data_IF_398762013344
#
_entry.id   IF_398762013344
#
_cell.length_a   1.000
_cell.length_b   1.000
_cell.length_c   1.000
_cell.angle_alpha   90.00
_cell.angle_beta   90.00
_cell.angle_gamma   90.00
#
_symmetry.space_group_name_H-M   'P 1'
#
loop_
_entity.id
_entity.type
_entity.pdbx_description
1 polymer ?
#
# COMPACT_ATOMS: atom_id res chain seq x y z
N UNK A 1 -4.39 6.00 -2.87
CA UNK A 1 -5.51 7.51 -2.64
C UNK A 1 -4.01 8.63 -2.35
N UNK A 2 -4.08 9.35 -3.69
CA UNK A 2 -2.96 10.49 -3.48
C UNK A 2 -4.02 11.38 -3.22
N UNK A 3 -4.09 12.23 -1.88
CA UNK A 3 -4.52 13.05 -1.36
C UNK A 3 -3.74 14.58 -0.72
N UNK A 4 -3.65 15.68 -2.26
CA UNK A 4 -2.58 16.32 -2.05
C UNK A 4 -3.54 17.72 -1.41
N UNK A 5 -2.98 18.37 -0.49
CA UNK A 5 -3.90 19.43 0.54
C UNK A 5 -2.45 20.77 -0.12
N UNK A 6 -2.38 21.05 -1.54
CA UNK A 6 -1.87 21.90 -1.69
C UNK A 6 -1.78 23.75 -1.08
N UNK A 7 -2.54 24.04 -1.50
CA UNK A 7 -3.29 25.44 -0.39
C UNK A 7 -3.41 25.29 0.88
N UNK A 8 -3.70 24.20 1.30
CA UNK A 8 -4.18 24.25 3.00
C UNK A 8 -2.79 24.21 3.47
N UNK A 9 -1.49 23.41 3.21
CA UNK A 9 -0.40 23.41 3.81
C UNK A 9 0.78 24.43 3.51
N UNK A 10 0.58 24.76 2.53
CA UNK A 10 1.26 26.32 1.75
C UNK A 10 1.22 27.82 2.37
N UNK A 11 -0.46 27.95 2.30
CA UNK A 11 -0.72 29.13 2.95
C UNK A 11 -2.09 29.50 3.79
N UNK A 12 -2.00 28.26 4.93
CA UNK A 12 -3.24 28.14 5.49
C UNK A 12 -2.53 28.39 6.79
N UNK A 13 -3.66 28.54 7.76
CA UNK A 13 -3.34 29.27 9.36
C UNK A 13 -2.84 27.99 10.56
N UNK A 14 -3.91 26.88 10.02
CA UNK A 14 -3.47 25.57 10.66
C UNK A 14 -2.77 24.07 9.74
N UNK A 15 -1.72 24.38 9.18
CA UNK A 15 -1.34 23.31 8.35
C UNK A 15 -0.91 22.01 8.82
N UNK A 16 -0.50 22.01 10.74
CA UNK A 16 -0.76 20.72 11.34
C UNK A 16 -2.07 19.93 11.96
N UNK A 17 -3.22 20.98 12.01
CA UNK A 17 -4.47 20.23 11.33
C UNK A 17 -4.98 19.51 10.80
N UNK A 18 -4.91 20.45 9.92
CA UNK A 18 -4.99 19.83 7.95
C UNK A 18 -4.53 18.39 7.89
N UNK A 19 -3.13 18.76 8.12
CA UNK A 19 -1.99 16.86 8.17
C UNK A 19 -3.03 15.83 8.98
N UNK A 20 -3.23 16.52 10.13
CA UNK A 20 -3.80 15.68 11.17
C UNK A 20 -5.52 15.16 10.50
N UNK A 21 -6.16 16.45 10.42
CA UNK A 21 -7.27 15.51 9.96
C UNK A 21 -7.30 14.85 8.55
N UNK A 22 -6.55 14.74 7.63
CA UNK A 22 -6.07 14.17 6.59
C UNK A 22 -5.85 13.02 6.85
N UNK A 23 -4.71 12.53 8.10
CA UNK A 23 -4.54 11.32 8.54
C UNK A 23 -5.84 10.72 8.77
N UNK A 24 -5.88 11.24 10.18
CA UNK A 24 -8.06 10.82 10.14
C UNK A 24 -8.97 10.23 9.39
N UNK A 25 -8.51 10.82 8.17
CA UNK A 25 -9.95 10.46 7.04
C UNK A 25 -9.01 9.25 6.20
N UNK A 26 -8.22 9.42 6.45
CA UNK A 26 -7.06 8.10 5.30
C UNK A 26 -7.38 7.26 6.62
N UNK A 27 -7.41 7.11 7.56
CA UNK A 27 -7.53 5.78 8.64
C UNK A 27 -8.65 5.38 8.63
N UNK A 28 -9.75 6.41 8.81
CA UNK A 28 -11.10 6.02 8.81
C UNK A 28 -11.66 5.05 7.51
N UNK A 29 -10.92 5.56 6.22
CA UNK A 29 -11.33 5.35 5.07
C UNK A 29 -10.77 4.01 4.87
N UNK A 30 -9.26 3.60 5.61
CA UNK A 30 -8.47 2.64 5.16
C UNK A 30 -9.59 0.90 6.09
N UNK A 31 -10.47 1.35 7.11
CA UNK A 31 -10.81 0.51 7.83
C UNK A 31 -12.60 0.04 6.83
N UNK A 32 -12.32 0.46 5.41
CA UNK A 32 -13.66 0.00 5.05
C UNK A 32 -13.24 -1.16 4.23
N UNK A 33 -14.33 -2.89 4.79
CA UNK A 33 -13.68 -3.73 3.99
C UNK A 33 -13.84 -3.73 2.47
N UNK A 34 -14.60 -2.81 1.47
CA UNK A 34 -14.48 -3.04 0.44
C UNK A 34 -12.67 -2.40 -0.50
N UNK A 35 -11.91 -1.78 0.49
CA UNK A 35 -10.55 -1.26 0.30
C UNK A 35 -9.72 -2.73 0.38
N UNK A 36 -9.94 -3.61 1.61
CA UNK A 36 -9.44 -4.36 1.86
C UNK A 36 -9.09 -5.74 1.13
N UNK A 37 -10.01 -5.90 0.17
CA UNK A 37 -10.42 -6.74 -0.50
C UNK A 37 -9.99 -7.04 -2.03
N UNK A 38 -8.47 -6.98 -2.47
CA UNK A 38 -8.31 -7.26 -4.10
C UNK A 38 -8.96 -8.55 -4.73
N UNK A 39 -9.48 -8.42 -5.69
CA UNK A 39 -9.47 -9.51 -6.35
C UNK A 39 -8.32 -10.29 -7.59
N UNK A 40 -7.15 -10.26 -6.79
CA UNK A 40 -5.72 -10.52 -6.42
C UNK A 40 -5.60 -10.43 -8.44
N UNK A 41 -6.08 -10.28 -8.80
CA UNK A 41 -6.21 -10.27 -10.49
C UNK A 41 -5.35 -11.67 -11.17
N UNK A 42 -6.34 -12.61 -10.63
CA UNK A 42 -6.24 -14.00 -10.89
C UNK A 42 -6.49 -14.30 -12.14
N UNK A 43 -6.85 -13.17 -13.42
CA UNK A 43 -7.11 -13.38 -14.60
C UNK A 43 -5.69 -12.82 -15.59
N UNK A 44 -4.80 -12.39 -15.12
CA UNK A 44 -3.63 -12.15 -15.66
C UNK A 44 -2.57 -12.64 -15.95
N UNK A 45 -2.17 -12.99 -17.34
CA UNK A 45 -0.18 -13.17 -17.40
C UNK A 45 0.79 -12.61 -17.05
N UNK A 46 1.17 -12.39 -16.74
CA UNK A 46 2.85 -12.21 -16.08
C UNK A 46 3.58 -12.27 -16.96
N UNK A 47 4.23 -11.68 -17.23
CA UNK A 47 5.59 -11.80 -18.46
C UNK A 47 6.76 -11.38 -17.69
N UNK A 48 6.88 -11.19 -16.66
CA UNK A 48 7.63 -10.33 -15.40
C UNK A 48 8.11 -11.15 -14.43
N UNK A 49 9.12 -11.74 -13.84
CA UNK A 49 9.29 -12.25 -12.66
C UNK A 49 9.10 -11.93 -11.35
N UNK A 50 9.52 -10.78 -11.60
CA UNK A 50 9.40 -9.76 -10.20
C UNK A 50 7.78 -9.35 -9.70
N UNK A 51 6.93 -9.60 -10.74
CA UNK A 51 5.53 -8.87 -10.82
C UNK A 51 5.12 -10.52 -10.60
N UNK A 52 5.25 -11.27 -10.52
CA UNK A 52 4.92 -13.14 -10.62
C UNK A 52 5.21 -13.19 -8.78
N UNK A 53 6.25 -12.75 -8.59
CA UNK A 53 6.59 -12.82 -7.24
C UNK A 53 5.93 -12.26 -6.03
N UNK A 54 5.87 -10.63 -6.89
CA UNK A 54 4.59 -9.63 -6.04
C UNK A 54 3.77 -10.17 -5.65
N UNK A 55 3.14 -10.68 -6.57
CA UNK A 55 1.73 -11.15 -6.82
C UNK A 55 1.58 -12.40 -5.93
N UNK A 56 2.41 -13.41 -6.21
CA UNK A 56 1.91 -14.62 -4.93
C UNK A 56 2.60 -14.34 -3.55
N UNK A 57 3.34 -13.66 -3.25
CA UNK A 57 3.66 -12.79 -1.77
C UNK A 57 2.29 -12.07 -1.62
N UNK A 58 1.92 -11.18 -2.12
CA UNK A 58 0.72 -10.96 -1.55
C UNK A 58 -0.78 -11.92 -1.18
N UNK A 59 -1.05 -12.53 -2.26
CA UNK A 59 -1.83 -13.22 -2.13
C UNK A 59 -1.77 -14.52 -0.57
N UNK A 60 -0.41 -15.28 -0.85
CA UNK A 60 -0.26 -15.39 -0.06
C UNK A 60 -0.48 -14.80 1.79
N UNK A 61 0.11 -13.39 1.43
CA UNK A 61 -0.04 -12.61 3.13
C UNK A 61 -1.80 -12.75 3.34
N UNK A 62 -2.60 -12.32 2.12
CA UNK A 62 -4.30 -11.59 2.43
C UNK A 62 -4.73 -13.17 2.86
N UNK A 63 -4.74 -14.55 2.41
CA UNK A 63 -5.22 -15.80 2.43
C UNK A 63 -4.44 -16.45 3.81
N UNK A 64 -3.64 -16.68 3.95
CA UNK A 64 -2.82 -17.18 5.41
C UNK A 64 -2.98 -16.32 6.15
N UNK A 65 -3.99 -17.03 7.39
CA UNK A 65 -4.13 -16.57 8.91
C UNK A 65 -2.93 -16.56 9.33
N UNK A 66 -2.91 -15.44 10.26
CA UNK A 66 -1.53 -14.91 11.21
C UNK A 66 -0.39 -14.18 10.54
N UNK A 67 -0.31 -13.55 9.33
CA UNK A 67 0.44 -12.83 8.59
C UNK A 67 0.11 -11.49 9.25
N UNK A 68 0.65 -10.80 9.76
CA UNK A 68 0.57 -9.43 10.51
C UNK A 68 1.12 -8.69 9.75
N UNK A 69 2.41 -8.53 8.56
CA UNK A 69 3.48 -7.93 7.73
C UNK A 69 4.10 -8.44 6.45
N UNK A 70 3.98 -7.71 5.47
CA UNK A 70 4.82 -7.91 4.61
C UNK A 70 5.89 -7.34 4.04
N UNK A 71 7.43 -8.23 4.07
CA UNK A 71 8.30 -7.71 3.98
C UNK A 71 9.46 -7.67 2.60
N UNK A 72 9.68 -6.59 1.69
CA UNK A 72 9.98 -6.66 0.94
C UNK A 72 11.29 -6.35 0.33
N UNK A 73 12.27 -6.68 0.31
CA UNK A 73 13.69 -6.56 0.53
C UNK A 73 14.35 -6.32 -1.20
N UNK A 74 14.34 -5.12 -1.73
CA UNK A 74 14.95 -4.59 -3.15
C UNK A 74 15.85 -3.69 -3.29
N UNK A 75 17.15 -4.26 -3.96
CA UNK A 75 18.03 -2.71 -4.38
C UNK A 75 17.30 -1.40 -5.25
N UNK A 76 16.49 -1.53 -5.86
CA UNK A 76 15.77 -0.81 -6.77
C UNK A 76 14.17 0.16 -6.19
N UNK A 77 13.60 -0.68 -5.51
CA UNK A 77 12.24 -0.06 -4.87
C UNK A 77 10.93 -0.92 -6.00
N UNK A 78 11.40 -1.57 -6.79
CA UNK A 78 10.43 -2.14 -7.80
C UNK A 78 9.79 -2.91 -7.76
N UNK A 79 10.28 -3.88 -6.95
CA UNK A 79 9.46 -5.07 -5.98
C UNK A 79 8.15 -4.19 -5.09
N UNK A 80 8.78 -3.91 -4.01
CA UNK A 80 8.14 -2.88 -3.39
C UNK A 80 6.95 -1.75 -4.26
N UNK A 81 7.04 -1.20 -5.25
CA UNK A 81 6.32 -0.95 -5.58
C UNK A 81 5.41 -1.77 -6.67
N UNK A 82 5.51 -2.11 -6.69
CA UNK A 82 4.50 -3.66 -7.62
C UNK A 82 3.57 -4.36 -6.19
N UNK A 83 3.89 -4.57 -5.42
CA UNK A 83 3.26 -5.31 -3.49
C UNK A 83 2.14 -3.67 -3.58
N UNK A 84 2.99 -2.61 -3.33
CA UNK A 84 1.87 -1.97 -2.63
C UNK A 84 0.09 -1.20 -4.18
N UNK A 85 0.67 -2.26 -5.18
CA UNK A 85 -0.78 -1.72 -6.35
C UNK A 85 -2.18 -2.85 -5.91
N UNK A 86 -1.70 -4.03 -4.88
CA UNK A 86 -2.59 -4.72 -4.63
C UNK A 86 -3.03 -4.26 -3.05
N UNK A 87 -4.35 -3.89 -3.41
CA UNK A 87 -5.00 -3.72 -1.91
C UNK A 87 -4.83 -4.64 -1.06
N UNK A 88 -4.41 -4.71 0.42
CA UNK A 88 -4.21 -5.20 1.66
C UNK A 88 -4.28 -4.54 2.77
N UNK A 89 -5.13 -4.31 3.86
CA UNK A 89 -4.95 -4.15 4.85
C UNK A 89 -3.59 -4.27 6.12
N UNK A 90 -2.90 -5.24 5.29
CA UNK A 90 -1.16 -5.17 6.51
C UNK A 90 -0.49 -4.52 5.53
N UNK A 91 0.38 -3.57 6.53
CA UNK A 91 1.88 -3.29 6.49
C UNK A 91 2.65 -3.66 5.58
N UNK A 92 3.06 -2.93 4.59
CA UNK A 92 4.25 -3.17 3.23
C UNK A 92 5.26 -2.66 3.83
N UNK A 93 6.40 -3.44 4.48
CA UNK A 93 7.83 -2.78 4.56
C UNK A 93 8.67 -2.92 3.79
N UNK A 94 9.16 -1.70 3.28
CA UNK A 94 10.33 -1.93 2.37
C UNK A 94 11.84 -1.63 2.65
N UNK A 95 12.64 -2.80 2.66
CA UNK A 95 13.94 -2.17 3.07
C UNK A 95 14.86 -2.50 1.98
N UNK A 96 15.79 -1.24 1.30
CA UNK A 96 16.11 -0.94 0.53
C UNK A 96 17.80 -1.52 0.58
N UNK A 97 18.35 -2.03 0.13
CA UNK A 97 20.14 -2.40 0.48
C UNK A 97 20.69 -0.74 -0.31
N UNK A 98 21.92 -0.89 0.44
CA UNK A 98 22.43 0.39 -0.24
C UNK A 98 23.57 0.14 -1.90
#
# INVERSE_FOLDING_TARGET
MRLCCLAETAAGQYPSETVAAMARVCLGAEKIPSINVSKHRLDVQFDNVEEAIAMSAMYAANHLKGVTAIITMTESGRTALMTSRISSGLPDFRHVAP
#
